data_IF_259736671452
#
_entry.id   IF_259736671452
#
_cell.length_a   1.000
_cell.length_b   1.000
_cell.length_c   1.000
_cell.angle_alpha   90.00
_cell.angle_beta   90.00
_cell.angle_gamma   90.00
#
_symmetry.space_group_name_H-M   'P 1'
#
loop_
_entity.id
_entity.type
_entity.pdbx_description
1 polymer ?
#
# COMPACT_ATOMS: atom_id res chain seq x y z
N UNK A 1 -20.79 -36.92 25.99
CA UNK A 1 -20.97 -35.74 25.27
C UNK A 1 -19.67 -35.53 25.33
N UNK A 2 -18.89 -35.56 24.76
CA UNK A 2 -17.36 -34.75 24.49
C UNK A 2 -17.80 -33.82 23.98
N UNK A 3 -16.95 -32.60 24.80
CA UNK A 3 -17.05 -31.06 24.48
C UNK A 3 -15.98 -31.20 23.94
N UNK A 4 -15.46 -30.85 23.08
CA UNK A 4 -14.65 -30.65 22.24
C UNK A 4 -14.50 -28.76 22.42
N UNK A 5 -13.43 -28.69 22.95
CA UNK A 5 -12.90 -26.98 23.62
C UNK A 5 -12.06 -26.97 22.12
N UNK A 6 -12.50 -25.87 21.29
CA UNK A 6 -11.53 -25.80 20.50
C UNK A 6 -10.16 -24.96 21.25
N UNK A 7 -9.04 -24.81 21.72
CA UNK A 7 -8.01 -24.30 22.01
C UNK A 7 -7.70 -23.27 21.38
N UNK A 8 -7.90 -22.10 21.81
CA UNK A 8 -7.54 -20.78 20.60
C UNK A 8 -6.21 -20.67 20.53
N UNK A 9 -5.84 -21.08 19.39
CA UNK A 9 -4.25 -21.57 19.14
C UNK A 9 -3.51 -19.91 19.56
N UNK A 10 -2.63 -19.59 20.26
CA UNK A 10 -2.19 -18.73 20.80
C UNK A 10 -1.59 -17.71 19.32
N UNK A 11 -2.40 -16.36 19.23
CA UNK A 11 -2.15 -15.81 18.04
C UNK A 11 -0.59 -15.32 18.11
N UNK A 12 0.00 -15.72 17.67
CA UNK A 12 1.69 -14.94 16.83
C UNK A 12 1.64 -13.61 17.25
N UNK A 13 2.46 -13.18 17.79
CA UNK A 13 2.43 -11.68 17.34
C UNK A 13 3.07 -11.30 15.69
N UNK A 14 3.64 -10.17 15.24
CA UNK A 14 4.02 -10.29 13.79
C UNK A 14 5.66 -10.67 13.88
N UNK A 15 6.36 -10.62 14.76
CA UNK A 15 7.49 -10.34 14.75
C UNK A 15 7.71 -12.23 15.00
N UNK A 16 6.94 -12.67 15.87
CA UNK A 16 6.88 -13.95 16.08
C UNK A 16 6.44 -14.50 14.32
N UNK A 17 5.74 -14.52 13.84
CA UNK A 17 5.23 -15.03 12.78
C UNK A 17 5.84 -14.88 11.24
N UNK A 18 6.72 -13.70 11.14
CA UNK A 18 7.47 -13.11 10.36
C UNK A 18 8.77 -13.38 10.55
N UNK A 19 9.28 -13.66 11.69
CA UNK A 19 10.75 -13.71 12.01
C UNK A 19 11.53 -12.49 11.70
N UNK A 20 11.01 -11.17 12.02
CA UNK A 20 11.06 -9.99 12.12
C UNK A 20 11.26 -9.21 13.03
N UNK A 21 12.14 -8.28 13.32
CA UNK A 21 12.06 -8.04 14.83
C UNK A 21 12.05 -5.82 14.87
N UNK A 22 10.23 -5.95 15.54
CA UNK A 22 10.20 -4.44 15.58
C UNK A 22 10.00 -4.08 13.94
N UNK A 23 9.40 -1.97 14.37
CA UNK A 23 9.28 -1.38 12.96
C UNK A 23 11.08 -1.34 12.40
N UNK A 24 10.79 -1.43 10.84
CA UNK A 24 12.44 -1.33 10.17
C UNK A 24 12.48 0.12 10.28
N UNK A 25 13.58 0.34 9.87
CA UNK A 25 14.16 2.07 10.28
C UNK A 25 14.46 1.90 8.79
N UNK A 26 14.29 3.88 8.00
CA UNK A 26 14.77 4.42 7.17
C UNK A 26 16.10 4.08 6.58
N UNK A 27 15.93 4.01 5.53
CA UNK A 27 17.60 3.73 5.11
C UNK A 27 18.56 5.27 5.13
N UNK A 28 19.84 5.29 5.52
CA UNK A 28 20.44 6.40 5.78
C UNK A 28 20.43 7.18 4.43
N UNK A 29 20.31 8.67 4.92
CA UNK A 29 19.89 9.45 3.38
C UNK A 29 21.14 9.12 2.92
N UNK A 30 20.96 9.56 1.39
CA UNK A 30 22.19 9.26 0.31
C UNK A 30 23.24 10.23 0.35
N UNK A 31 23.14 11.59 1.42
CA UNK A 31 24.07 12.75 1.81
C UNK A 31 23.71 14.10 0.63
N UNK A 32 24.56 15.00 0.10
CA UNK A 32 24.52 16.25 -0.64
C UNK A 32 24.34 15.51 -2.40
N UNK A 33 24.57 14.16 -2.32
CA UNK A 33 25.04 13.65 -3.74
C UNK A 33 23.26 13.07 -3.86
N UNK A 34 22.51 13.92 -4.72
CA UNK A 34 21.05 13.65 -5.44
C UNK A 34 20.99 12.14 -6.04
N UNK A 35 21.53 10.89 -5.10
CA UNK A 35 20.98 9.13 -5.47
C UNK A 35 22.08 8.62 -6.50
N UNK A 36 22.99 8.71 -6.76
CA UNK A 36 23.45 7.44 -7.99
C UNK A 36 24.28 6.78 -7.67
N UNK A 37 24.96 6.01 -7.03
CA UNK A 37 25.53 4.88 -6.70
C UNK A 37 25.18 3.87 -5.69
N UNK A 38 23.66 3.29 -5.01
CA UNK A 38 23.58 2.56 -4.20
C UNK A 38 22.50 1.20 -5.24
N UNK A 39 23.15 0.53 -5.66
CA UNK A 39 22.49 -0.56 -6.47
C UNK A 39 21.39 -1.61 -5.91
N UNK A 40 20.15 -1.50 -6.60
CA UNK A 40 18.91 -2.24 -6.47
C UNK A 40 18.94 -3.50 -6.34
N UNK A 41 18.22 -4.53 -6.12
CA UNK A 41 18.30 -5.65 -6.20
C UNK A 41 18.70 -6.24 -8.19
N UNK A 42 19.25 -7.18 -8.00
CA UNK A 42 19.47 -7.51 -9.36
C UNK A 42 18.47 -8.40 -10.11
N UNK A 43 18.45 -7.33 -11.63
CA UNK A 43 17.16 -7.73 -12.48
C UNK A 43 17.32 -9.38 -12.26
N UNK A 44 18.36 -10.27 -12.95
CA UNK A 44 18.16 -11.47 -12.40
C UNK A 44 18.09 -12.65 -11.31
N UNK A 45 17.74 -11.63 -10.06
CA UNK A 45 17.44 -12.68 -8.86
C UNK A 45 16.28 -13.66 -9.32
N UNK A 46 16.93 -14.41 -8.56
CA UNK A 46 15.59 -15.30 -8.30
C UNK A 46 14.67 -14.88 -7.88
N UNK A 47 12.69 -15.21 -8.27
CA UNK A 47 12.15 -14.40 -6.92
C UNK A 47 11.04 -15.58 -7.20
N UNK A 48 10.75 -16.59 -7.49
CA UNK A 48 9.94 -17.25 -8.00
C UNK A 48 8.94 -18.12 -6.68
N UNK A 49 9.64 -18.12 -5.94
CA UNK A 49 8.92 -18.71 -4.79
C UNK A 49 8.56 -17.14 -3.85
N UNK A 50 8.93 -15.99 -3.98
CA UNK A 50 9.30 -15.29 -2.62
C UNK A 50 8.18 -14.48 -3.34
N UNK A 51 7.64 -14.37 -4.55
CA UNK A 51 7.07 -13.43 -5.99
C UNK A 51 5.66 -12.61 -5.04
N UNK A 52 5.23 -11.76 -4.90
CA UNK A 52 3.53 -11.14 -4.81
C UNK A 52 3.01 -11.38 -5.88
N UNK A 53 3.44 -10.76 -7.16
CA UNK A 53 2.81 -10.49 -8.34
C UNK A 53 4.48 -10.39 -9.05
N UNK A 54 3.55 -10.81 -10.54
CA UNK A 54 4.67 -10.56 -11.28
C UNK A 54 4.45 -8.83 -11.93
N UNK A 55 5.85 -8.32 -12.54
CA UNK A 55 5.97 -7.23 -12.68
C UNK A 55 6.37 -7.57 -14.06
N UNK A 56 5.25 -7.02 -15.11
CA UNK A 56 4.67 -7.32 -16.60
C UNK A 56 4.77 -5.73 -17.45
N UNK A 57 4.56 -4.84 -16.35
CA UNK A 57 4.62 -3.44 -17.05
C UNK A 57 5.31 -2.64 -16.65
N UNK A 58 5.58 -1.18 -17.04
CA UNK A 58 6.51 -0.65 -16.73
C UNK A 58 5.87 1.02 -16.40
N UNK A 59 6.43 1.53 -14.74
CA UNK A 59 5.79 3.17 -15.04
C UNK A 59 5.55 3.96 -16.11
N UNK A 60 6.41 3.64 -16.61
CA UNK A 60 6.84 5.01 -18.30
C UNK A 60 5.79 4.58 -19.53
N UNK A 61 5.27 3.12 -19.48
CA UNK A 61 4.59 2.29 -20.23
C UNK A 61 3.01 3.40 -21.01
N UNK A 62 3.37 4.28 -21.89
CA UNK A 62 2.25 4.54 -22.49
C UNK A 62 1.17 3.54 -23.85
N UNK A 63 2.43 3.20 -24.47
CA UNK A 63 1.61 2.20 -25.60
C UNK A 63 1.36 0.73 -25.86
N UNK A 64 1.86 -0.22 -24.84
CA UNK A 64 2.10 -1.67 -24.25
C UNK A 64 0.34 -1.68 -24.54
N UNK A 65 0.36 -3.22 -24.88
CA UNK A 65 -1.29 -3.65 -24.91
C UNK A 65 -2.48 -3.35 -23.12
N UNK A 66 -1.52 -3.54 -22.53
CA UNK A 66 -2.22 -3.51 -20.97
C UNK A 66 -2.07 -1.54 -20.65
N UNK A 67 -0.94 -0.68 -21.45
CA UNK A 67 -1.19 0.49 -20.86
C UNK A 67 -2.26 1.41 -22.18
N UNK A 68 -2.50 0.57 -22.95
CA UNK A 68 -3.78 0.92 -23.62
C UNK A 68 -5.19 0.41 -23.55
N UNK A 69 -5.25 -0.15 -22.61
CA UNK A 69 -6.71 -0.67 -21.77
C UNK A 69 -7.06 -0.10 -21.20
N UNK A 70 -8.09 0.21 -21.30
CA UNK A 70 -9.40 1.06 -20.48
C UNK A 70 -8.96 0.49 -18.91
N UNK A 71 -9.36 1.44 -18.32
CA UNK A 71 -9.42 1.55 -16.57
C UNK A 71 -10.30 1.66 -15.67
N UNK A 72 -10.29 1.99 -14.81
CA UNK A 72 -11.14 2.74 -13.56
C UNK A 72 -11.54 3.65 -14.08
N UNK A 73 -10.89 4.64 -14.50
CA UNK A 73 -11.23 5.80 -14.68
C UNK A 73 -10.68 6.46 -15.98
N UNK A 74 -10.26 6.13 -16.73
CA UNK A 74 -9.01 6.42 -18.19
C UNK A 74 -9.77 5.65 -19.27
N UNK A 75 -10.34 6.18 -20.42
CA UNK A 75 -11.05 5.50 -22.04
C UNK A 75 -9.30 4.75 -21.70
N UNK A 76 -9.77 3.68 -23.33
CA UNK A 76 -8.57 2.88 -23.72
C UNK A 76 -7.78 3.67 -24.55
N UNK A 77 -6.79 3.69 -25.34
CA UNK A 77 -5.74 4.32 -25.58
C UNK A 77 -5.21 5.74 -24.87
N UNK A 78 -5.37 6.43 -23.58
CA UNK A 78 -5.34 7.20 -22.85
C UNK A 78 -4.51 8.20 -23.44
N UNK A 79 -2.97 7.88 -24.26
CA UNK A 79 -1.78 8.02 -24.24
C UNK A 79 -1.06 8.17 -22.72
N UNK A 80 -1.84 8.05 -21.61
CA UNK A 80 -1.30 8.04 -20.19
C UNK A 80 -0.38 7.50 -19.62
N UNK A 81 0.97 7.52 -18.93
CA UNK A 81 1.77 6.46 -18.46
C UNK A 81 0.81 6.30 -17.05
N UNK A 82 1.30 5.23 -16.31
CA UNK A 82 0.91 4.54 -15.17
C UNK A 82 0.94 5.46 -14.09
N UNK A 83 1.96 6.51 -13.82
CA UNK A 83 1.77 7.42 -12.93
C UNK A 83 0.65 8.34 -12.81
N UNK A 84 0.45 9.28 -13.84
CA UNK A 84 -0.74 9.41 -14.64
C UNK A 84 -2.01 8.69 -14.59
N UNK A 85 -2.04 7.54 -14.46
CA UNK A 85 -3.25 7.11 -14.56
C UNK A 85 -3.44 6.98 -12.73
N UNK A 86 -2.36 6.15 -12.17
CA UNK A 86 -2.42 6.46 -10.38
C UNK A 86 -2.80 7.79 -9.63
N UNK A 87 -2.67 9.22 -10.61
CA UNK A 87 -2.75 9.98 -10.20
C UNK A 87 -4.21 10.30 -10.33
N UNK A 88 -4.95 9.83 -11.65
CA UNK A 88 -5.92 10.23 -11.70
C UNK A 88 -7.09 9.19 -11.22
N UNK A 89 -7.10 8.28 -10.69
CA UNK A 89 -7.43 6.91 -10.01
C UNK A 89 -7.60 7.74 -8.12
N UNK A 90 -6.59 8.25 -7.77
CA UNK A 90 -6.30 8.87 -6.83
C UNK A 90 -7.73 10.25 -6.91
N UNK A 91 -7.56 11.05 -7.95
CA UNK A 91 -8.17 12.29 -7.71
C UNK A 91 -9.79 11.51 -8.36
N UNK A 92 -10.23 10.65 -8.73
CA UNK A 92 -11.38 10.47 -9.09
C UNK A 92 -11.91 9.64 -7.78
N UNK A 93 -11.74 9.60 -6.34
CA UNK A 93 -12.19 8.59 -5.40
C UNK A 93 -13.12 9.41 -4.89
N UNK A 94 -14.58 9.12 -5.08
CA UNK A 94 -15.47 9.91 -4.05
C UNK A 94 -15.81 9.87 -2.77
N UNK A 95 -15.61 11.17 -2.85
CA UNK A 95 -16.03 11.70 -0.89
C UNK A 95 -17.62 11.08 -1.02
N UNK A 96 -17.66 10.46 0.39
CA UNK A 96 -18.94 9.92 1.37
C UNK A 96 -18.81 9.48 2.33
N UNK A 97 -19.67 10.09 3.22
CA UNK A 97 -20.20 10.03 4.91
C UNK A 97 -19.28 8.96 5.30
N UNK A 98 -18.08 9.42 6.27
CA UNK A 98 -17.81 8.80 7.32
C UNK A 98 -18.72 7.57 7.64
N UNK A 99 -18.63 6.36 8.41
CA UNK A 99 -18.83 5.59 9.21
C UNK A 99 -19.22 6.11 10.83
N UNK A 100 -18.46 7.28 11.01
CA UNK A 100 -18.67 8.00 12.23
C UNK A 100 -19.80 8.74 12.37
N UNK A 101 -19.88 8.65 10.92
CA UNK A 101 -21.64 10.06 10.76
C UNK A 101 -21.33 11.62 10.80
N UNK A 102 -20.21 11.75 10.85
CA UNK A 102 -19.92 13.40 11.18
C UNK A 102 -18.85 13.84 10.06
N UNK A 103 -18.06 12.45 9.73
CA UNK A 103 -16.55 13.05 8.95
C UNK A 103 -16.76 12.52 7.35
N UNK A 104 -16.12 12.89 6.59
CA UNK A 104 -16.38 12.51 5.22
C UNK A 104 -15.31 11.49 4.90
N UNK A 105 -15.28 10.60 4.23
CA UNK A 105 -14.23 9.59 4.10
C UNK A 105 -14.30 9.44 2.44
N UNK A 106 -13.12 8.47 1.48
CA UNK A 106 -13.46 7.92 -0.04
C UNK A 106 -13.79 7.02 -0.01
N UNK A 107 -14.40 6.50 -1.25
CA UNK A 107 -15.03 5.56 -1.77
C UNK A 107 -13.40 4.61 -2.46
N UNK A 108 -13.13 3.70 -2.35
CA UNK A 108 -12.23 2.66 -3.30
C UNK A 108 -13.29 1.96 -4.32
N UNK A 109 -12.41 2.20 -5.27
CA UNK A 109 -13.41 1.20 -6.47
C UNK A 109 -12.16 0.15 -7.52
N UNK A 110 -12.47 -0.95 -7.13
CA UNK A 110 -11.27 -2.08 -7.55
C UNK A 110 -11.86 -2.02 -8.97
N UNK A 111 -10.25 -2.56 -10.16
CA UNK A 111 -10.34 -2.56 -11.05
C UNK A 111 -11.98 -3.83 -11.65
N UNK A 112 -11.99 -4.25 -11.03
CA UNK A 112 -13.57 -5.66 -11.56
C UNK A 112 -14.77 -4.87 -10.50
N UNK A 113 -14.60 -3.58 -10.74
CA UNK A 113 -15.87 -3.03 -10.44
C UNK A 113 -16.56 -2.85 -9.02
N UNK A 114 -16.06 -3.69 -7.92
CA UNK A 114 -16.09 -3.89 -6.66
C UNK A 114 -15.65 -2.28 -5.87
N UNK A 115 -17.07 -1.90 -5.07
CA UNK A 115 -16.75 -0.50 -3.95
C UNK A 115 -16.40 -0.50 -3.14
N UNK A 116 -15.37 0.10 -1.88
CA UNK A 116 -16.22 -0.30 -0.29
C UNK A 116 -15.62 0.89 0.02
N UNK A 117 -16.40 1.51 0.96
CA UNK A 117 -15.08 2.69 1.69
C UNK A 117 -14.22 2.93 2.13
N UNK A 118 -13.23 4.06 2.62
CA UNK A 118 -11.85 3.47 2.82
C UNK A 118 -11.91 2.82 3.71
N UNK A 119 -10.96 2.17 4.15
CA UNK A 119 -10.45 1.49 5.27
C UNK A 119 -10.21 2.15 6.40
N UNK A 120 -9.84 1.46 7.51
CA UNK A 120 -9.62 2.50 8.57
C UNK A 120 -8.10 2.42 8.83
N UNK A 121 -7.51 3.44 8.87
CA UNK A 121 -5.55 3.24 8.64
C UNK A 121 -4.98 4.67 9.18
N UNK A 122 -3.62 4.69 9.73
CA UNK A 122 -3.17 5.60 9.53
C UNK A 122 -2.46 6.22 8.49
N UNK A 123 -1.67 7.24 8.93
CA UNK A 123 -1.21 8.15 8.00
C UNK A 123 -0.26 7.35 6.44
N UNK A 124 0.58 6.64 6.90
CA UNK A 124 1.37 6.07 6.34
C UNK A 124 0.46 4.78 5.58
N UNK A 125 0.18 3.91 6.19
CA UNK A 125 -0.58 3.15 6.03
C UNK A 125 -1.16 3.08 4.80
N UNK A 126 -2.18 4.33 4.86
CA UNK A 126 -3.20 4.75 3.87
C UNK A 126 -2.36 5.20 2.51
N UNK A 127 -1.52 5.72 2.54
CA UNK A 127 -0.42 6.16 1.54
C UNK A 127 0.30 4.56 0.86
N UNK A 128 0.97 3.82 1.89
CA UNK A 128 1.64 2.70 1.33
C UNK A 128 0.32 2.06 0.72
N UNK A 129 -1.26 1.31 1.38
CA UNK A 129 -1.84 0.57 0.71
C UNK A 129 -2.49 0.94 -0.50
N UNK A 130 -2.37 2.32 -1.39
CA UNK A 130 -2.84 2.91 -2.16
C UNK A 130 -1.88 2.66 -3.19
N UNK A 131 -0.68 2.92 -2.97
CA UNK A 131 0.40 2.68 -3.68
C UNK A 131 0.16 1.23 -4.28
N UNK A 132 0.75 0.38 -3.41
CA UNK A 132 0.73 -1.08 -3.34
C UNK A 132 -0.82 -1.55 -4.25
N UNK A 133 -1.52 -1.42 -3.79
CA UNK A 133 -2.96 -2.27 -4.52
C UNK A 133 -2.76 -1.44 -6.21
N UNK A 134 -2.76 -0.05 -6.23
CA UNK A 134 -2.54 0.05 -7.55
C UNK A 134 -1.66 -0.86 -8.11
N UNK A 135 -0.43 -1.02 -7.58
CA UNK A 135 0.89 -1.35 -8.31
C UNK A 135 0.55 -2.64 -8.14
N UNK A 136 -0.09 -3.80 -7.98
CA UNK A 136 -0.14 -4.64 -7.87
C UNK A 136 -1.66 -5.23 -8.94
N UNK A 137 -2.50 -4.20 -8.78
CA UNK A 137 -3.65 -4.39 -10.19
C UNK A 137 -3.26 -3.98 -10.85
N UNK A 138 -2.08 -3.52 -11.51
CA UNK A 138 -1.65 -3.92 -12.86
C UNK A 138 -0.22 -3.64 -13.43
N UNK A 139 0.00 -4.81 -12.54
CA UNK A 139 1.23 -5.93 -12.71
C UNK A 139 2.78 -4.94 -13.02
N UNK A 140 2.47 -3.63 -11.71
CA UNK A 140 3.77 -2.69 -12.02
C UNK A 140 4.77 -2.82 -10.85
N UNK A 141 6.30 -3.28 -11.21
CA UNK A 141 7.25 -2.88 -10.47
C UNK A 141 6.86 -1.74 -9.21
N UNK A 142 7.00 -2.32 -7.98
CA UNK A 142 7.43 -1.20 -6.72
C UNK A 142 8.49 -2.37 -6.04
N UNK A 143 8.94 -1.62 -5.34
CA UNK A 143 9.79 -1.85 -4.13
C UNK A 143 9.59 -0.14 -3.06
N UNK A 144 10.41 -0.83 -1.68
CA UNK A 144 10.07 -0.04 -0.90
C UNK A 144 11.58 -0.17 -0.06
N UNK A 145 12.44 0.47 0.17
CA UNK A 145 13.97 0.43 0.58
C UNK A 145 13.52 0.36 2.46
N UNK A 146 14.67 -0.16 3.11
CA UNK A 146 14.59 -0.14 4.60
C UNK A 146 15.49 -0.74 5.02
N UNK A 147 15.74 -0.58 6.58
CA UNK A 147 17.01 -1.25 6.99
C UNK A 147 16.36 -1.97 8.40
N UNK A 148 17.10 -2.97 8.49
CA UNK A 148 16.74 -3.60 10.33
C UNK A 148 17.70 -3.13 11.46
N UNK A 149 17.36 -4.04 12.31
CA UNK A 149 18.19 -3.22 13.43
C UNK A 149 20.13 -3.43 13.63
N UNK A 150 19.91 -4.30 12.41
CA UNK A 150 21.86 -4.38 12.02
C UNK A 150 22.27 -3.76 11.34
N UNK A 151 21.22 -2.85 10.55
CA UNK A 151 21.37 -1.76 9.13
C UNK A 151 21.42 -2.47 8.43
N UNK A 152 21.31 -3.47 8.05
CA UNK A 152 21.18 -4.40 6.54
C UNK A 152 19.92 -3.83 6.19
N UNK A 153 19.99 -3.75 4.92
CA UNK A 153 19.24 -3.34 3.93
C UNK A 153 18.06 -4.32 3.06
N UNK A 154 16.97 -4.17 3.56
CA UNK A 154 15.93 -4.80 3.22
C UNK A 154 14.64 -3.99 2.21
N UNK A 155 14.09 -4.91 1.35
CA UNK A 155 13.66 -4.73 -0.18
C UNK A 155 11.97 -5.42 0.31
N UNK A 156 11.13 -4.11 0.47
CA UNK A 156 9.97 -4.80 0.60
C UNK A 156 8.79 -4.39 -0.72
N UNK A 157 8.25 -5.38 -1.63
CA UNK A 157 7.70 -5.24 -3.00
C UNK A 157 7.04 -6.42 -3.66
N UNK A 158 6.84 -5.99 -4.50
CA UNK A 158 6.41 -6.87 -5.99
C UNK A 158 7.23 -8.61 -6.05
N UNK A 159 8.53 -8.46 -5.63
CA UNK A 159 9.14 -9.73 -4.97
C UNK A 159 9.79 -10.26 -3.89
N UNK A 160 8.72 -9.92 -2.65
CA UNK A 160 8.83 -10.47 -1.36
C UNK A 160 9.49 -9.56 -0.50
N UNK A 161 9.80 -10.23 0.26
CA UNK A 161 10.19 -8.95 1.32
C UNK A 161 12.07 -10.22 1.45
N UNK A 162 13.00 -8.87 0.80
CA UNK A 162 14.43 -9.86 0.46
C UNK A 162 15.38 -8.29 0.83
N UNK A 163 16.89 -9.68 0.96
CA UNK A 163 18.11 -8.48 1.27
C UNK A 163 18.62 -8.80 -0.47
N UNK A 164 19.70 -8.49 -0.60
CA UNK A 164 20.44 -9.20 -1.59
C UNK A 164 21.23 -9.96 -1.57
N UNK A 165 20.54 -10.64 -0.19
CA UNK A 165 21.37 -12.30 -0.61
C UNK A 165 20.10 -13.28 -0.51
N UNK A 166 18.78 -12.89 -0.43
CA UNK A 166 18.00 -13.46 -1.08
C UNK A 166 16.64 -13.47 0.15
N UNK A 167 15.28 -14.15 0.18
CA UNK A 167 14.24 -13.69 1.44
C UNK A 167 15.40 -13.64 2.67
N UNK A 168 14.16 -12.26 3.11
CA UNK A 168 14.57 -11.68 4.55
C UNK A 168 13.66 -12.81 5.71
N UNK A 169 14.32 -12.61 6.75
CA UNK A 169 13.66 -13.77 7.73
C UNK A 169 13.50 -14.55 7.19
N UNK A 170 11.91 -15.16 8.04
CA UNK A 170 10.56 -16.62 7.77
C UNK A 170 9.90 -15.83 7.17
N UNK A 171 10.10 -14.33 6.14
CA UNK A 171 9.00 -14.03 5.46
C UNK A 171 8.39 -14.81 4.20
N UNK A 172 7.07 -15.03 4.30
CA UNK A 172 6.71 -16.14 2.97
C UNK A 172 7.05 -16.38 1.99
N UNK A 173 7.43 -17.55 1.47
CA UNK A 173 7.48 -17.26 -0.15
C UNK A 173 6.41 -17.37 -0.63
N UNK A 174 5.46 -16.31 -0.94
CA UNK A 174 4.00 -15.76 -1.54
C UNK A 174 3.43 -16.62 -2.51
N UNK A 175 4.48 -17.00 -3.70
CA UNK A 175 4.05 -17.44 -4.84
C UNK A 175 3.46 -18.91 -4.14
N UNK A 176 4.56 -19.79 -3.14
CA UNK A 176 3.88 -21.32 -3.05
C UNK A 176 2.57 -21.09 -1.64
N UNK A 177 3.07 -20.14 -0.71
CA UNK A 177 1.87 -20.28 0.27
C UNK A 177 0.62 -19.37 0.06
N UNK A 178 0.77 -18.58 -0.66
CA UNK A 178 -0.95 -18.30 -0.50
C UNK A 178 -1.31 -18.22 -2.37
N UNK A 179 -2.81 -18.14 -2.06
CA UNK A 179 -3.42 -17.87 -3.73
C UNK A 179 -3.41 -16.99 -4.86
N UNK A 180 -3.69 -17.21 -6.01
CA UNK A 180 -3.06 -15.95 -6.64
C UNK A 180 -4.94 -15.84 -7.72
N UNK A 181 -6.02 -14.89 -7.74
CA UNK A 181 -7.57 -15.65 -8.09
C UNK A 181 -7.31 -14.77 -9.58
N UNK A 182 -6.49 -13.81 -9.82
CA UNK A 182 -6.79 -12.61 -10.82
C UNK A 182 -6.98 -13.73 -11.89
N UNK A 183 -5.80 -14.65 -12.69
CA UNK A 183 -6.36 -14.90 -13.99
C UNK A 183 -7.40 -16.01 -13.96
N UNK A 184 -7.82 -16.78 -12.65
CA UNK A 184 -8.97 -17.33 -12.78
C UNK A 184 -10.53 -17.44 -12.65
N UNK A 185 -10.38 -15.93 -11.93
CA UNK A 185 -11.68 -15.20 -11.46
C UNK A 185 -12.44 -14.98 -12.83
N UNK A 186 -13.67 -15.34 -13.11
CA UNK A 186 -14.43 -15.08 -14.60
C UNK A 186 -15.87 -14.15 -13.95
N UNK A 187 -15.90 -13.43 -12.56
CA UNK A 187 -17.11 -12.83 -12.64
C UNK A 187 -17.44 -13.65 -11.50
N UNK A 188 -18.42 -13.47 -11.30
CA UNK A 188 -19.34 -14.10 -10.01
C UNK A 188 -18.85 -14.11 -8.32
N UNK A 189 -19.68 -15.13 -7.41
CA UNK A 189 -18.72 -15.04 -6.21
C UNK A 189 -17.14 -14.88 -5.81
N UNK A 190 -16.89 -13.45 -5.28
CA UNK A 190 -15.56 -13.16 -4.78
C UNK A 190 -14.91 -14.57 -4.20
N UNK A 191 -13.82 -14.79 -4.30
CA UNK A 191 -13.00 -15.78 -4.08
C UNK A 191 -12.78 -15.00 -2.47
N UNK A 192 -13.14 -16.23 -1.13
CA UNK A 192 -12.36 -15.31 0.23
C UNK A 192 -11.62 -16.37 0.74
N UNK A 193 -10.42 -15.77 1.19
CA UNK A 193 -9.19 -16.53 1.87
C UNK A 193 -9.77 -16.37 3.57
N UNK A 194 -10.31 -17.06 4.36
CA UNK A 194 -10.37 -17.00 5.71
C UNK A 194 -9.20 -16.30 7.09
N UNK A 195 -8.23 -16.96 6.45
CA UNK A 195 -7.00 -16.38 7.09
C UNK A 195 -6.34 -15.19 6.99
N UNK A 196 -6.52 -14.87 5.94
CA UNK A 196 -6.09 -13.48 5.20
C UNK A 196 -6.92 -12.64 5.68
N UNK A 197 -8.60 -12.87 5.93
CA UNK A 197 -9.54 -12.10 6.46
C UNK A 197 -8.99 -12.19 7.92
N UNK A 198 -8.86 -13.04 8.71
CA UNK A 198 -8.39 -13.03 10.03
C UNK A 198 -7.09 -11.80 10.75
N UNK A 199 -6.07 -11.56 9.71
CA UNK A 199 -4.97 -10.66 9.97
C UNK A 199 -5.42 -9.57 10.34
N UNK A 200 -4.48 -9.01 11.12
CA UNK A 200 -4.43 -7.80 11.60
C UNK A 200 -3.25 -6.99 11.58
N UNK A 201 -3.61 -5.63 11.34
CA UNK A 201 -2.16 -4.90 11.52
C UNK A 201 -1.70 -4.85 13.34
N UNK A 202 -0.89 -4.74 13.57
CA UNK A 202 0.05 -4.55 14.70
C UNK A 202 0.02 -2.91 14.99
N UNK A 203 0.11 -2.43 16.67
CA UNK A 203 0.19 -1.12 16.94
C UNK A 203 -1.25 -0.62 17.36
N UNK A 204 -1.99 -1.28 17.05
CA UNK A 204 -3.66 -0.76 17.53
C UNK A 204 -4.79 -1.17 17.18
N UNK A 205 -5.36 -0.28 17.40
CA UNK A 205 -7.06 -1.03 17.23
C UNK A 205 -7.24 -1.15 15.58
N UNK A 206 -7.49 -1.87 15.04
CA UNK A 206 -7.68 -2.78 13.39
C UNK A 206 -8.90 -3.17 13.26
N UNK A 207 -10.39 -2.30 13.90
CA UNK A 207 -11.81 -3.03 13.10
C UNK A 207 -12.01 -2.26 12.02
N UNK A 208 -12.40 -2.98 10.90
CA UNK A 208 -12.96 -2.45 10.11
C UNK A 208 -14.56 -2.70 9.73
N UNK A 209 -15.52 -1.56 10.61
CA UNK A 209 -16.63 -2.23 10.99
C UNK A 209 -17.83 -1.86 9.44
N UNK A 210 -17.07 -1.53 8.31
CA UNK A 210 -17.45 -0.72 6.59
C UNK A 210 -17.82 -2.53 6.35
N UNK A 211 -16.85 -3.61 6.36
CA UNK A 211 -16.43 -4.86 5.91
C UNK A 211 -17.81 -5.65 6.72
N UNK A 212 -17.18 -5.53 8.28
CA UNK A 212 -18.04 -6.77 9.02
C UNK A 212 -18.01 -6.04 10.56
N UNK A 213 -18.86 -6.15 11.34
CA UNK A 213 -18.95 -5.84 12.77
C UNK A 213 -17.38 -5.95 13.40
N UNK A 214 -17.40 -7.49 13.03
CA UNK A 214 -15.70 -7.74 13.65
C UNK A 214 -14.35 -8.43 12.78
N UNK A 215 -14.75 -7.61 11.81
CA UNK A 215 -13.78 -7.43 10.49
C UNK A 215 -12.13 -6.55 10.84
N UNK A 216 -11.25 -7.38 10.51
CA UNK A 216 -9.79 -6.64 10.46
C UNK A 216 -9.15 -6.39 9.04
N UNK A 217 -7.90 -5.32 9.19
CA UNK A 217 -7.51 -5.21 7.75
C UNK A 217 -7.42 -6.32 6.70
N UNK A 218 -7.37 -7.17 6.92
CA UNK A 218 -6.66 -8.74 6.58
C UNK A 218 -8.05 -9.06 5.44
N UNK A 219 -9.58 -8.45 5.70
CA UNK A 219 -10.76 -8.79 5.50
C UNK A 219 -10.98 -7.83 4.50
N UNK A 220 -10.55 -6.42 4.91
CA UNK A 220 -10.44 -5.35 3.71
C UNK A 220 -9.73 -5.72 2.54
N UNK A 221 -8.44 -6.33 3.11
CA UNK A 221 -7.60 -6.40 2.01
C UNK A 221 -8.12 -7.56 1.04
N UNK A 222 -8.73 -9.15 1.53
CA UNK A 222 -9.33 -10.43 0.97
C UNK A 222 -10.34 -9.75 0.02
N UNK A 223 -11.17 -7.99 0.71
CA UNK A 223 -12.36 -7.83 -0.82
C UNK A 223 -12.08 -6.87 -1.56
N UNK A 224 -10.67 -6.09 -1.71
CA UNK A 224 -9.78 -5.66 -2.52
C UNK A 224 -9.04 -6.13 -3.32
N UNK A 225 -8.51 -7.45 -2.67
CA UNK A 225 -7.29 -8.16 -4.26
C UNK A 225 -7.71 -9.66 -4.41
N UNK A 226 -7.59 -9.92 -5.77
CA UNK A 226 -7.95 -11.18 -6.07
C UNK A 226 -6.51 -12.04 -5.77
N UNK A 227 -5.56 -11.59 -6.07
CA UNK A 227 -4.36 -11.81 -5.33
C UNK A 227 -4.19 -12.13 -4.01
N UNK A 228 -4.15 -12.95 -3.18
CA UNK A 228 -4.33 -12.87 -1.99
C UNK A 228 -3.14 -12.60 -0.89
N UNK A 229 -1.88 -12.94 -2.26
CA UNK A 229 -0.19 -12.36 -1.68
C UNK A 229 -0.19 -11.48 -1.96
N UNK A 230 -1.05 -10.17 -1.84
CA UNK A 230 -0.90 -8.77 -2.30
C UNK A 230 -1.68 -8.18 -0.67
N UNK A 231 -2.51 -9.01 -0.31
CA UNK A 231 -3.07 -8.81 1.27
C UNK A 231 -1.99 -9.06 1.89
N UNK A 232 -1.90 -10.65 2.25
CA UNK A 232 -0.44 -11.43 3.32
C UNK A 232 0.62 -9.76 2.82
N UNK A 233 1.36 -9.49 2.01
CA UNK A 233 2.22 -8.38 1.54
C UNK A 233 2.05 -7.65 2.17
N UNK A 234 0.58 -6.43 2.15
CA UNK A 234 0.20 -5.58 2.47
C UNK A 234 0.05 -5.59 4.57
N UNK A 235 -0.33 -6.33 4.86
CA UNK A 235 -0.60 -6.72 6.23
C UNK A 235 0.99 -6.63 6.68
N UNK A 236 1.56 -7.28 5.88
CA UNK A 236 3.63 -7.29 6.88
C UNK A 236 3.97 -5.82 6.09
N UNK A 237 4.12 -5.42 5.19
CA UNK A 237 4.68 -4.02 4.75
C UNK A 237 3.72 -3.20 5.97
N UNK A 238 3.02 -3.01 6.36
CA UNK A 238 2.43 -1.86 7.18
C UNK A 238 2.64 -2.35 9.00
N UNK A 239 2.95 -3.17 8.98
CA UNK A 239 3.04 -3.37 10.63
C UNK A 239 5.27 -3.06 10.46
N UNK A 240 5.76 -3.10 9.41
CA UNK A 240 6.94 -3.37 9.21
C UNK A 240 7.37 -1.74 9.20
N UNK A 241 6.25 -0.94 8.34
CA UNK A 241 7.14 0.07 7.37
C UNK A 241 5.70 1.28 7.96
N UNK A 242 6.27 2.53 8.23
CA UNK A 242 5.41 3.83 8.69
C UNK A 242 5.98 5.07 7.71
N UNK A 243 5.59 6.31 8.63
CA UNK A 243 6.09 7.29 8.10
C UNK A 243 7.28 7.82 7.95
N UNK A 244 8.19 7.12 8.87
CA UNK A 244 9.95 7.52 8.19
C UNK A 244 9.97 6.71 7.14
N UNK A 245 9.59 5.84 6.79
CA UNK A 245 10.05 4.83 5.89
C UNK A 245 9.83 5.71 4.36
N UNK A 246 7.95 6.01 4.43
CA UNK A 246 7.65 6.72 3.55
C UNK A 246 8.24 8.56 3.27
N UNK A 247 8.81 9.04 4.19
CA UNK A 247 9.61 10.32 4.17
C UNK A 247 11.10 10.13 3.57
N UNK A 248 11.67 9.16 3.67
CA UNK A 248 12.60 8.43 2.93
C UNK A 248 13.18 8.88 1.29
N UNK A 249 13.88 9.66 1.09
CA UNK A 249 14.60 9.93 -0.18
C UNK A 249 14.59 8.42 -1.23
N UNK A 250 14.82 7.23 -0.23
CA UNK A 250 14.60 5.99 -1.46
C UNK A 250 13.87 5.70 -1.39
N UNK A 251 12.60 6.29 -1.38
CA UNK A 251 11.32 5.36 -0.97
C UNK A 251 10.43 6.80 -1.56
N UNK A 252 10.87 8.01 -1.90
CA UNK A 252 10.02 9.59 -2.42
C UNK A 252 10.80 10.31 -2.89
N UNK A 253 10.92 10.75 -3.57
CA UNK A 253 11.20 11.94 -4.83
C UNK A 253 11.00 13.46 -3.64
N UNK A 254 11.95 14.22 -3.50
CA UNK A 254 11.38 15.75 -3.84
C UNK A 254 10.92 16.33 -4.82
N UNK A 255 9.96 16.50 -5.16
CA UNK A 255 9.10 17.52 -6.08
C UNK A 255 9.56 18.78 -6.22
N UNK A 256 9.25 19.49 -7.32
CA UNK A 256 8.93 20.77 -7.15
C UNK A 256 7.83 21.52 -6.86
N UNK A 257 7.64 22.36 -6.16
CA UNK A 257 6.44 23.18 -5.42
C UNK A 257 5.24 22.75 -7.66
N UNK A 258 5.48 23.88 -8.17
CA UNK A 258 4.82 23.57 -9.51
C UNK A 258 4.33 22.18 -10.17
N UNK A 259 4.72 20.98 -9.84
CA UNK A 259 4.54 19.56 -10.05
C UNK A 259 3.93 19.07 -9.09
N UNK A 260 3.22 19.64 -8.26
CA UNK A 260 2.34 18.85 -7.19
C UNK A 260 1.41 18.36 -7.88
N UNK A 261 0.63 17.19 -7.52
CA UNK A 261 -0.60 16.62 -8.11
C UNK A 261 -1.01 15.67 -7.11
N UNK A 262 -2.53 15.48 -7.65
CA UNK A 262 -2.61 13.91 -6.83
C UNK A 262 -1.96 12.73 -7.06
N UNK A 263 -2.08 12.06 -5.75
CA UNK A 263 -1.34 10.86 -5.76
C UNK A 263 0.12 11.07 -4.93
N UNK A 264 0.38 12.51 -5.06
CA UNK A 264 1.65 12.82 -4.42
C UNK A 264 1.32 12.47 -2.82
N UNK A 265 2.64 12.34 -2.03
CA UNK A 265 2.69 12.75 -0.73
C UNK A 265 3.04 13.73 0.10
N UNK A 266 1.95 14.12 0.76
CA UNK A 266 2.54 16.05 1.97
C UNK A 266 3.27 14.88 2.88
N UNK A 267 4.91 15.44 3.26
CA UNK A 267 4.90 15.29 4.57
C UNK A 267 4.92 16.18 5.36
N UNK A 268 4.31 16.16 6.83
CA UNK A 268 3.34 17.17 7.43
C UNK A 268 4.18 17.36 8.56
N UNK A 269 4.74 18.51 8.94
CA UNK A 269 5.18 18.65 10.35
C UNK A 269 4.63 20.31 11.03
N UNK A 270 4.46 20.13 12.10
CA UNK A 270 3.33 20.93 12.48
C UNK A 270 4.24 21.07 14.08
N UNK A 271 4.44 20.47 14.41
CA UNK A 271 5.39 20.70 15.85
C UNK A 271 6.84 20.72 15.73
N UNK A 272 7.88 20.90 16.45
CA UNK A 272 9.18 21.38 16.51
C UNK A 272 9.96 19.68 17.05
N UNK A 273 9.09 19.47 18.15
CA UNK A 273 9.35 18.04 18.19
C UNK A 273 7.79 16.91 18.60
N UNK A 274 8.24 16.74 16.95
CA UNK A 274 6.53 15.41 16.88
C UNK A 274 7.14 14.65 15.73
N UNK A 275 6.06 13.37 15.89
CA UNK A 275 6.15 12.40 14.97
C UNK A 275 5.88 12.48 13.20
N UNK A 276 5.55 13.74 12.77
CA UNK A 276 5.05 14.49 11.71
C UNK A 276 3.98 13.52 11.66
N UNK A 277 3.52 14.00 10.09
CA UNK A 277 2.61 13.27 9.32
C UNK A 277 2.45 12.94 7.74
N UNK A 278 2.11 11.75 7.08
CA UNK A 278 1.98 11.82 5.55
C UNK A 278 0.87 11.75 5.34
N UNK A 279 0.61 12.51 3.81
CA UNK A 279 -0.86 12.64 3.77
C UNK A 279 -1.06 12.93 2.00
N UNK A 280 -2.12 11.54 2.00
CA UNK A 280 -2.29 11.25 0.70
C UNK A 280 -2.79 12.70 -0.26
N UNK A 281 -2.31 13.75 -1.35
CA UNK A 281 -3.00 14.12 -1.88
C UNK A 281 -3.79 14.31 -3.14
N UNK A 282 -4.93 14.56 -3.39
CA UNK A 282 -6.18 14.14 -4.04
C UNK A 282 -6.45 14.81 -4.89
N UNK A 283 -6.44 16.21 -4.76
CA UNK A 283 -7.33 17.31 -5.35
C UNK A 283 -5.77 18.38 -5.20
N UNK A 284 -5.92 19.09 -6.33
CA UNK A 284 -5.02 20.10 -6.66
C UNK A 284 -5.68 21.20 -7.55
N UNK A 285 -5.61 22.52 -6.90
CA UNK A 285 -6.24 23.53 -7.90
C UNK A 285 -5.61 24.87 -8.02
N UNK A 286 -5.09 25.25 -9.29
CA UNK A 286 -4.07 26.59 -9.33
C UNK A 286 -5.05 27.50 -8.85
N UNK A 287 -4.02 28.14 -7.81
CA UNK A 287 -4.62 29.89 -7.50
C UNK A 287 -4.00 30.83 -8.17
N UNK A 288 -4.49 31.95 -7.81
CA UNK A 288 -3.60 32.96 -8.60
C UNK A 288 -2.48 33.65 -8.51
N UNK A 289 -1.75 34.20 -9.30
CA UNK A 289 -0.15 34.20 -8.86
C UNK A 289 0.82 33.02 -8.48
N UNK A 290 0.24 31.56 -9.24
CA UNK A 290 1.10 30.42 -9.03
C UNK A 290 0.63 29.49 -7.72
N UNK A 291 0.40 30.13 -7.05
CA UNK A 291 -0.11 29.18 -5.47
C UNK A 291 -1.24 28.19 -5.84
N UNK A 292 -1.27 27.12 -5.08
CA UNK A 292 -2.02 25.73 -4.78
C UNK A 292 -2.60 25.96 -4.26
N UNK A 293 -3.90 25.33 -4.11
CA UNK A 293 -4.87 24.70 -3.31
C UNK A 293 -4.84 23.42 -3.59
N UNK A 294 -4.60 22.61 -2.50
CA UNK A 294 -4.10 21.07 -2.34
C UNK A 294 -5.36 20.59 -1.19
N UNK A 295 -6.29 19.90 -1.80
CA UNK A 295 -7.28 18.93 -0.40
C UNK A 295 -6.09 17.67 -0.99
N UNK A 296 -6.27 16.81 0.71
CA UNK A 296 -5.55 15.86 1.32
C UNK A 296 -6.82 14.55 1.49
N UNK A 297 -6.16 13.61 1.29
CA UNK A 297 -6.85 12.24 2.22
C UNK A 297 -5.81 11.63 3.92
N UNK A 298 -6.26 12.02 5.07
CA UNK A 298 -5.39 11.68 6.12
C UNK A 298 -6.04 10.76 6.73
N UNK A 299 -5.38 9.85 7.34
CA UNK A 299 -5.08 8.79 8.28
C UNK A 299 -4.92 9.86 9.52
N UNK A 300 -4.71 8.67 11.03
CA UNK A 300 -4.58 9.28 11.70
C UNK A 300 -4.11 8.22 12.87
N UNK A 301 -3.73 8.80 14.38
CA UNK A 301 -3.38 7.99 15.27
C UNK A 301 -4.29 8.39 16.61
N UNK A 302 -5.36 7.43 16.89
CA UNK A 302 -5.60 5.95 16.29
C UNK A 302 -6.41 6.27 14.97
N UNK A 303 -6.13 4.96 14.30
CA UNK A 303 -6.75 4.79 13.02
C UNK A 303 -8.12 5.07 12.62
N UNK A 304 -8.17 5.97 11.76
CA UNK A 304 -9.76 6.24 10.84
C UNK A 304 -9.60 5.86 9.68
N UNK A 305 -11.03 6.17 9.40
CA UNK A 305 -11.18 6.06 7.43
C UNK A 305 -10.08 7.45 7.32
N UNK A 306 -10.10 7.45 5.92
CA UNK A 306 -9.24 8.29 5.44
C UNK A 306 -10.08 10.06 5.30
N UNK A 307 -9.66 10.83 6.07
CA UNK A 307 -10.45 11.80 5.94
C UNK A 307 -10.12 13.27 5.43
N UNK A 308 -11.07 13.63 4.42
CA UNK A 308 -10.66 15.00 3.93
C UNK A 308 -10.20 15.95 4.97
N UNK A 309 -9.13 16.57 4.02
CA UNK A 309 -8.49 17.94 4.57
C UNK A 309 -8.15 18.84 3.52
N UNK A 310 -8.34 20.17 3.71
CA UNK A 310 -7.97 21.36 2.60
C UNK A 310 -7.14 22.63 3.16
#
# INVERSE_FOLDING_TARGET
MIVSACADEPQLTPDEEWGMEGPMFPTPPPGKEDSEHRRGLLVATNTTATQVWIARNKWEDTTTAAAAKAGIVWPAASGLDWDQKYAKWIESLEYIPSIDGFSTTVKVTTPWGKTMPSPVLECAEMSLFLRIAFAAWYELPLFFESVDSQGRRVFFGHNGVRTSAGRYASTPEFAIKYKDYSTTYTGGVWPKDTTLRAKRIAGGEDLQPMIAADAHFGAYLDEVHLNKRVGYFTVLALDYLGSMNLADSANTYNIKPESVRAGDVLVERWQRNGIGHTLVIKEVAELAGGSKDVTVVSGSMPRRQGVRQS
#
